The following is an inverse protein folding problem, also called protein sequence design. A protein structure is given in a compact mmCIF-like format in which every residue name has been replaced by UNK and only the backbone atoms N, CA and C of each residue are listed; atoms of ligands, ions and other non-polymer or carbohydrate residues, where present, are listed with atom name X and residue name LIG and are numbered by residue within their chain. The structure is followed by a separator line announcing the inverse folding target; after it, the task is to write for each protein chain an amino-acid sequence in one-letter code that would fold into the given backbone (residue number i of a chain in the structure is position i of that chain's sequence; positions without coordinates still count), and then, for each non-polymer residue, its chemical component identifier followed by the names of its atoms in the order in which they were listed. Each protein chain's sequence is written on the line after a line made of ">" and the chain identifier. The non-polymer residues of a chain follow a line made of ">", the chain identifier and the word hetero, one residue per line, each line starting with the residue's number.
data_IF_820917839759
#
_entry.id   IF_820917839759
#
_cell.length_a   1.000
_cell.length_b   1.000
_cell.length_c   1.000
_cell.angle_alpha   90.00
_cell.angle_beta   90.00
_cell.angle_gamma   90.00
#
_symmetry.space_group_name_H-M   'P 1'
#
loop_
_entity.id
_entity.type
_entity.pdbx_description
1 polymer ?
#
# COMPACT_ATOMS: atom_id res chain seq x y z
N UNK A 1 -1.80 -77.03 -19.19
CA UNK A 1 -1.47 -76.36 -17.77
C UNK A 1 -0.77 -75.01 -17.71
N UNK A 2 -1.58 -73.95 -17.29
CA UNK A 2 -1.06 -72.28 -17.04
C UNK A 2 -2.27 -71.85 -16.21
N UNK A 3 -1.89 -72.26 -15.50
CA UNK A 3 -2.73 -71.76 -14.21
C UNK A 3 -2.31 -69.81 -13.63
N UNK A 4 -3.50 -69.13 -14.60
CA UNK A 4 -3.34 -67.35 -14.50
C UNK A 4 -4.24 -67.14 -12.52
N UNK A 5 -2.86 -66.38 -11.83
CA UNK A 5 -2.67 -66.06 -10.78
C UNK A 5 -4.19 -64.94 -10.72
N UNK A 6 -5.36 -64.41 -10.21
CA UNK A 6 -5.62 -63.33 -10.62
C UNK A 6 -5.19 -62.30 -9.07
N UNK A 7 -5.00 -61.89 -9.21
CA UNK A 7 -4.61 -60.52 -7.98
C UNK A 7 -6.15 -59.68 -7.49
N UNK A 8 -6.50 -59.87 -6.53
CA UNK A 8 -7.62 -59.09 -6.00
C UNK A 8 -7.13 -58.23 -5.25
N UNK A 9 -7.11 -56.78 -5.59
CA UNK A 9 -6.97 -55.98 -4.20
C UNK A 9 -8.24 -55.29 -3.68
N UNK A 10 -8.24 -55.87 -2.52
CA UNK A 10 -9.15 -55.44 -1.74
C UNK A 10 -9.24 -53.78 -1.36
N UNK A 11 -10.23 -52.95 -1.90
CA UNK A 11 -9.87 -51.86 -1.40
C UNK A 11 -10.67 -51.87 0.07
N UNK A 12 -10.13 -51.70 1.29
CA UNK A 12 -10.80 -51.36 2.58
C UNK A 12 -11.09 -50.17 2.61
N UNK A 13 -12.26 -50.19 2.45
CA UNK A 13 -12.98 -48.32 2.77
C UNK A 13 -13.48 -48.37 4.20
N UNK A 14 -12.50 -47.85 5.34
CA UNK A 14 -12.95 -47.59 6.31
C UNK A 14 -14.05 -46.70 6.82
N UNK A 15 -15.46 -47.15 7.14
CA UNK A 15 -16.08 -45.99 7.46
C UNK A 15 -16.13 -46.31 8.77
N UNK A 16 -15.52 -45.27 8.96
CA UNK A 16 -16.12 -44.04 10.77
C UNK A 16 -17.05 -43.19 10.56
N UNK A 17 -17.98 -43.22 11.21
CA UNK A 17 -19.11 -42.65 11.39
C UNK A 17 -18.82 -41.85 12.66
N UNK A 18 -18.67 -40.46 12.38
CA UNK A 18 -18.88 -39.20 13.53
C UNK A 18 -19.27 -38.19 12.95
N UNK A 19 -20.72 -38.22 13.51
CA UNK A 19 -21.22 -37.12 13.28
C UNK A 19 -20.56 -35.76 14.25
N UNK A 20 -19.66 -34.97 13.67
CA UNK A 20 -19.18 -33.69 13.86
C UNK A 20 -20.48 -32.49 13.25
N UNK A 21 -20.95 -31.88 14.40
CA UNK A 21 -21.76 -30.40 14.06
C UNK A 21 -20.49 -29.53 13.59
N UNK A 22 -20.56 -28.84 12.44
CA UNK A 22 -20.21 -27.98 12.29
C UNK A 22 -20.69 -26.64 13.43
N UNK A 23 -19.86 -26.41 13.75
CA UNK A 23 -20.29 -25.13 14.94
C UNK A 23 -19.52 -23.82 13.97
N UNK A 24 -20.80 -23.15 13.49
CA UNK A 24 -20.18 -22.09 12.83
C UNK A 24 -19.68 -21.03 14.20
N UNK A 25 -18.34 -20.81 13.72
CA UNK A 25 -17.73 -19.99 14.75
C UNK A 25 -18.16 -18.31 14.07
N UNK A 26 -18.86 -17.98 14.93
CA UNK A 26 -19.02 -16.51 15.08
C UNK A 26 -17.90 -16.03 15.30
N UNK A 27 -16.91 -15.53 14.27
CA UNK A 27 -15.77 -14.46 14.58
C UNK A 27 -16.28 -12.98 14.82
N UNK A 28 -16.56 -12.90 16.08
CA UNK A 28 -16.69 -11.45 17.00
C UNK A 28 -15.83 -10.68 16.79
N UNK A 29 -16.07 -9.38 15.73
CA UNK A 29 -15.17 -8.74 15.54
C UNK A 29 -15.07 -8.08 16.75
N UNK A 30 -13.28 -7.88 17.20
CA UNK A 30 -12.85 -7.25 18.06
C UNK A 30 -13.52 -5.43 17.84
N UNK A 31 -14.79 -5.07 18.50
CA UNK A 31 -15.35 -3.81 18.53
C UNK A 31 -13.86 -2.98 19.40
N UNK A 32 -12.87 -2.57 18.19
CA UNK A 32 -12.40 -1.16 18.66
C UNK A 32 -13.09 -0.14 19.32
N UNK A 33 -13.04 0.20 20.27
CA UNK A 33 -13.25 1.72 21.04
C UNK A 33 -12.63 2.66 20.46
N UNK A 34 -13.50 3.67 19.66
CA UNK A 34 -12.70 4.75 18.38
C UNK A 34 -12.18 5.51 19.59
N UNK A 35 -11.44 5.77 19.98
CA UNK A 35 -10.41 7.09 20.15
C UNK A 35 -11.16 7.97 19.28
N UNK A 36 -11.37 9.43 19.38
CA UNK A 36 -11.76 10.52 18.97
C UNK A 36 -10.62 11.33 17.96
N UNK A 37 -10.29 9.94 16.86
CA UNK A 37 -9.36 10.76 15.93
C UNK A 37 -10.50 11.72 14.61
N UNK A 38 -10.39 12.70 14.41
CA UNK A 38 -10.52 13.54 13.26
C UNK A 38 -10.67 12.55 12.05
N UNK A 39 -9.81 11.91 11.94
CA UNK A 39 -9.80 11.00 10.40
C UNK A 39 -10.00 9.76 10.59
N UNK A 40 -10.71 9.01 10.10
CA UNK A 40 -10.77 7.28 10.01
C UNK A 40 -10.00 7.06 8.96
N UNK A 41 -9.17 6.08 9.38
CA UNK A 41 -7.96 5.57 8.86
C UNK A 41 -8.77 4.42 7.79
N UNK A 42 -8.67 4.87 6.15
CA UNK A 42 -9.31 3.90 5.16
C UNK A 42 -8.62 2.29 5.34
N UNK A 43 -9.20 1.50 5.09
CA UNK A 43 -8.12 0.02 5.13
C UNK A 43 -7.76 0.09 3.72
N UNK A 44 -6.73 -1.10 3.09
CA UNK A 44 -6.13 -1.06 2.24
C UNK A 44 -6.90 -2.08 1.20
N UNK A 45 -8.37 -1.73 0.83
CA UNK A 45 -9.55 -2.34 0.26
C UNK A 45 -9.31 -2.60 -1.24
N UNK A 46 -7.56 -2.39 -2.03
CA UNK A 46 -7.34 -2.52 -3.29
C UNK A 46 -7.96 -1.52 -3.95
N UNK A 47 -8.60 -2.78 -5.32
CA UNK A 47 -9.97 -2.73 -5.88
C UNK A 47 -11.31 -2.69 -5.67
N UNK A 48 -11.30 -3.34 -4.12
CA UNK A 48 -12.87 -3.26 -3.57
C UNK A 48 -13.55 -2.17 -3.26
N UNK A 49 -12.82 -1.23 -3.64
CA UNK A 49 -13.55 0.48 -3.40
C UNK A 49 -12.54 1.71 -3.86
N UNK A 50 -13.08 2.65 -3.86
CA UNK A 50 -13.03 3.31 -4.51
C UNK A 50 -13.09 4.72 -3.92
N UNK A 51 -12.19 6.07 -4.00
CA UNK A 51 -12.53 7.22 -3.22
C UNK A 51 -12.76 8.45 -4.14
N UNK A 52 -11.86 7.97 -5.10
CA UNK A 52 -11.56 9.19 -6.42
C UNK A 52 -11.67 8.93 -7.27
N UNK A 53 -11.63 9.73 -8.63
CA UNK A 53 -12.20 9.08 -9.80
C UNK A 53 -10.64 8.61 -10.77
N UNK A 54 -9.36 8.60 -10.08
CA UNK A 54 -8.41 7.10 -11.07
C UNK A 54 -8.69 6.74 -10.83
N UNK A 55 -9.24 6.13 -9.33
CA UNK A 55 -9.27 4.60 -9.34
C UNK A 55 -10.97 3.78 -9.43
N UNK A 56 -11.97 4.71 -9.84
CA UNK A 56 -13.00 4.34 -9.85
C UNK A 56 -12.88 3.20 -11.09
N UNK A 57 -12.29 3.67 -12.02
CA UNK A 57 -12.63 3.37 -13.83
C UNK A 57 -11.86 1.14 -13.17
N UNK A 58 -10.63 1.43 -12.62
CA UNK A 58 -9.88 -0.10 -12.06
C UNK A 58 -10.64 -0.72 -11.39
N UNK A 59 -12.00 -0.09 -10.21
CA UNK A 59 -12.27 -0.99 -9.75
C UNK A 59 -13.43 -1.71 -10.12
N UNK A 60 -14.11 -0.79 -11.11
CA UNK A 60 -15.10 -1.66 -12.00
C UNK A 60 -14.24 -2.54 -12.77
N UNK A 61 -13.36 -2.22 -13.49
CA UNK A 61 -12.89 -3.35 -14.18
C UNK A 61 -12.20 -4.83 -13.16
N UNK A 62 -11.85 -4.41 -11.83
CA UNK A 62 -11.56 -5.68 -11.12
C UNK A 62 -13.19 -6.57 -10.49
N UNK A 63 -13.90 -5.67 -10.79
CA UNK A 63 -15.70 -6.47 -10.16
C UNK A 63 -16.05 -7.11 -11.32
N UNK A 64 -15.85 -6.56 -12.31
CA UNK A 64 -16.64 -7.30 -13.94
C UNK A 64 -15.13 -8.56 -14.04
N UNK A 65 -14.04 -7.94 -13.80
CA UNK A 65 -12.73 -9.52 -14.13
C UNK A 65 -13.46 -10.51 -12.96
N UNK A 66 -13.62 -10.13 -11.41
CA UNK A 66 -13.74 -11.25 -10.42
C UNK A 66 -15.04 -11.85 -10.81
N UNK A 67 -16.33 -10.82 -11.01
CA UNK A 67 -17.63 -11.77 -11.58
C UNK A 67 -17.71 -12.68 -12.85
N UNK A 68 -16.38 -12.54 -13.63
CA UNK A 68 -16.03 -13.93 -14.88
C UNK A 68 -15.32 -14.74 -14.12
N UNK A 69 -14.34 -14.32 -13.42
CA UNK A 69 -13.84 -15.63 -12.59
C UNK A 69 -14.10 -16.29 -11.90
N UNK A 70 -15.48 -15.62 -10.98
CA UNK A 70 -16.12 -16.75 -10.31
C UNK A 70 -17.12 -17.06 -10.61
N UNK A 71 -18.05 -16.87 -12.18
CA UNK A 71 -18.66 -17.94 -13.08
C UNK A 71 -17.85 -19.20 -13.59
N UNK A 72 -16.73 -18.97 -13.83
CA UNK A 72 -15.97 -19.55 -14.75
C UNK A 72 -15.64 -20.63 -13.64
N UNK A 73 -15.40 -20.37 -12.05
CA UNK A 73 -15.29 -21.39 -11.22
C UNK A 73 -16.26 -22.16 -10.81
N UNK A 74 -17.11 -21.64 -10.96
CA UNK A 74 -18.22 -22.48 -10.54
C UNK A 74 -18.97 -23.56 -11.67
N UNK A 75 -18.44 -23.10 -12.81
CA UNK A 75 -18.77 -23.82 -14.03
C UNK A 75 -17.68 -24.72 -14.16
N UNK A 76 -16.64 -24.75 -13.95
CA UNK A 76 -15.58 -25.63 -13.86
C UNK A 76 -15.62 -26.66 -12.36
N UNK A 77 -16.59 -26.40 -11.40
CA UNK A 77 -16.55 -26.97 -10.21
C UNK A 77 -17.43 -27.93 -10.24
N UNK A 78 -18.61 -27.24 -10.99
CA UNK A 78 -19.98 -28.05 -11.09
C UNK A 78 -19.69 -29.11 -12.21
N UNK A 79 -18.55 -28.82 -13.28
CA UNK A 79 -18.20 -30.11 -14.18
C UNK A 79 -17.76 -31.22 -13.61
N UNK A 80 -16.76 -30.89 -12.82
CA UNK A 80 -15.82 -31.52 -11.85
C UNK A 80 -16.56 -32.75 -11.00
N UNK A 81 -17.45 -31.74 -10.38
CA UNK A 81 -18.33 -32.50 -9.55
C UNK A 81 -19.29 -33.69 -10.26
N UNK A 82 -19.78 -33.14 -11.54
CA UNK A 82 -20.58 -34.36 -12.06
C UNK A 82 -19.66 -35.18 -12.94
N UNK A 83 -18.19 -34.78 -13.41
CA UNK A 83 -17.34 -35.81 -13.88
C UNK A 83 -17.07 -37.50 -13.01
N UNK A 84 -17.00 -36.56 -11.64
CA UNK A 84 -16.62 -37.59 -10.45
C UNK A 84 -18.23 -38.63 -10.06
N UNK A 85 -19.04 -37.83 -9.71
CA UNK A 85 -20.51 -38.58 -9.53
C UNK A 85 -20.95 -39.74 -11.30
N UNK A 86 -20.72 -39.03 -12.34
CA UNK A 86 -20.80 -39.77 -13.03
C UNK A 86 -20.17 -40.88 -13.60
N UNK A 87 -21.15 -42.14 -13.41
CA UNK A 87 -21.08 -43.45 -13.80
C UNK A 87 -20.39 -43.53 -14.79
N UNK A 88 -19.20 -43.68 -15.68
CA UNK A 88 -18.40 -44.11 -17.23
C UNK A 88 -18.51 -45.54 -17.36
N UNK A 89 -19.35 -45.71 -18.19
CA UNK A 89 -19.41 -47.52 -18.61
C UNK A 89 -18.11 -47.97 -18.91
N UNK A 90 -17.42 -49.23 -18.58
CA UNK A 90 -16.28 -49.75 -18.89
C UNK A 90 -16.27 -49.70 -20.63
N UNK A 91 -15.53 -49.22 -21.12
CA UNK A 91 -15.39 -49.24 -22.36
C UNK A 91 -14.11 -50.38 -22.82
N UNK A 92 -14.42 -51.72 -23.06
CA UNK A 92 -13.18 -52.43 -23.73
C UNK A 92 -12.92 -51.43 -24.76
N UNK A 93 -11.22 -51.98 -24.56
CA UNK A 93 -10.23 -51.37 -25.27
C UNK A 93 -10.02 -50.74 -26.41
N UNK A 94 -10.90 -51.59 -27.38
CA UNK A 94 -11.29 -51.58 -29.04
C UNK A 94 -11.70 -50.48 -29.36
N UNK A 95 -12.79 -49.57 -28.67
CA UNK A 95 -13.62 -48.18 -28.66
C UNK A 95 -12.74 -46.68 -28.89
N UNK A 96 -11.88 -46.85 -29.76
CA UNK A 96 -11.06 -45.57 -29.58
C UNK A 96 -11.85 -45.48 -31.45
N UNK A 97 -13.18 -45.26 -31.45
CA UNK A 97 -13.58 -45.18 -32.96
C UNK A 97 -14.55 -43.88 -32.45
N UNK A 98 -14.00 -42.48 -32.76
CA UNK A 98 -14.76 -41.93 -33.66
C UNK A 98 -15.98 -41.43 -33.20
N UNK A 99 -16.12 -40.54 -33.28
CA UNK A 99 -16.77 -39.07 -33.37
C UNK A 99 -16.75 -38.25 -32.88
N UNK A 100 -15.36 -36.84 -33.36
CA UNK A 100 -15.18 -35.65 -32.81
C UNK A 100 -16.20 -34.65 -32.83
N UNK A 101 -16.94 -35.23 -31.77
CA UNK A 101 -18.33 -34.21 -31.02
C UNK A 101 -17.20 -33.68 -30.33
N UNK A 102 -15.95 -34.35 -29.44
CA UNK A 102 -15.43 -33.15 -28.58
C UNK A 102 -14.57 -32.29 -29.15
N UNK A 103 -14.38 -32.10 -30.73
CA UNK A 103 -13.38 -31.19 -30.87
C UNK A 103 -14.41 -29.82 -30.79
N UNK A 104 -15.82 -30.33 -31.38
CA UNK A 104 -16.64 -29.12 -31.26
C UNK A 104 -16.75 -28.61 -29.98
N UNK A 105 -17.07 -28.67 -28.96
CA UNK A 105 -16.83 -28.20 -27.88
C UNK A 105 -15.76 -27.89 -27.40
N UNK A 106 -14.19 -27.92 -27.78
CA UNK A 106 -13.17 -27.44 -27.82
C UNK A 106 -13.11 -26.01 -28.87
N UNK A 107 -13.59 -25.93 -29.67
CA UNK A 107 -13.54 -24.52 -30.74
C UNK A 107 -14.98 -23.89 -29.92
N UNK A 108 -15.83 -24.06 -29.65
CA UNK A 108 -16.80 -23.77 -28.80
C UNK A 108 -16.16 -22.87 -27.33
N UNK A 109 -15.56 -23.68 -26.80
CA UNK A 109 -14.83 -22.91 -25.18
C UNK A 109 -14.12 -21.97 -25.60
N UNK A 110 -13.24 -22.44 -27.41
CA UNK A 110 -11.63 -21.81 -27.21
C UNK A 110 -12.83 -20.19 -27.63
N UNK A 111 -13.71 -20.45 -28.58
CA UNK A 111 -14.09 -18.80 -29.60
C UNK A 111 -15.11 -18.42 -28.08
N UNK A 112 -15.84 -18.88 -26.95
CA UNK A 112 -16.29 -18.06 -26.14
C UNK A 112 -15.29 -17.17 -24.99
N UNK A 113 -14.11 -18.01 -25.21
CA UNK A 113 -12.81 -17.81 -24.05
C UNK A 113 -12.29 -16.22 -24.73
N UNK A 114 -11.99 -16.60 -26.28
CA UNK A 114 -11.33 -15.55 -26.93
C UNK A 114 -12.32 -14.54 -27.29
N UNK A 115 -13.45 -14.42 -27.17
CA UNK A 115 -14.67 -13.01 -27.44
C UNK A 115 -14.19 -12.17 -26.14
N UNK A 116 -14.40 -13.27 -24.52
CA UNK A 116 -14.66 -12.38 -23.57
C UNK A 116 -12.86 -11.67 -23.25
N UNK A 117 -12.15 -12.71 -23.78
CA UNK A 117 -10.85 -11.96 -23.32
C UNK A 117 -10.26 -10.66 -24.39
N UNK A 118 -11.01 -10.30 -25.72
CA UNK A 118 -10.69 -9.67 -26.71
C UNK A 118 -11.96 -8.47 -25.77
N UNK A 119 -13.18 -8.65 -25.51
CA UNK A 119 -13.75 -7.96 -24.89
C UNK A 119 -13.53 -6.77 -23.47
N UNK A 120 -12.25 -7.97 -22.98
CA UNK A 120 -12.09 -7.64 -21.79
C UNK A 120 -10.83 -6.67 -22.12
N UNK A 121 -9.75 -7.20 -23.37
CA UNK A 121 -8.93 -6.28 -23.59
C UNK A 121 -9.45 -4.55 -23.94
N UNK A 122 -10.10 -4.54 -24.57
CA UNK A 122 -11.02 -3.49 -25.37
C UNK A 122 -11.05 -2.62 -24.00
N UNK A 123 -12.08 -3.63 -22.93
CA UNK A 123 -12.29 -2.16 -21.62
C UNK A 123 -11.10 -1.60 -20.71
N UNK A 124 -9.78 -2.96 -20.73
CA UNK A 124 -8.93 -2.36 -20.36
C UNK A 124 -8.26 -1.34 -20.93
N UNK A 125 -8.14 -0.74 -22.27
CA UNK A 125 -7.70 0.34 -22.76
C UNK A 125 -8.85 1.62 -23.00
N UNK A 126 -10.08 1.35 -22.39
CA UNK A 126 -10.46 2.38 -22.22
C UNK A 126 -10.57 2.51 -20.39
N UNK A 127 -10.54 1.59 -20.02
CA UNK A 127 -10.01 2.14 -18.45
C UNK A 127 -8.67 2.92 -18.29
N UNK A 128 -7.94 2.32 -19.18
CA UNK A 128 -6.74 3.11 -19.23
C UNK A 128 -6.35 4.57 -19.80
N UNK A 129 -7.08 4.69 -20.69
CA UNK A 129 -7.76 6.26 -21.51
C UNK A 129 -7.95 6.92 -20.31
N UNK A 130 -9.35 6.17 -19.26
CA UNK A 130 -10.12 7.27 -18.84
C UNK A 130 -9.24 7.69 -17.11
N UNK A 131 -8.34 6.70 -16.99
CA UNK A 131 -7.41 7.45 -15.87
C UNK A 131 -6.12 7.74 -15.83
N UNK A 132 -5.56 7.96 -17.45
CA UNK A 132 -4.80 8.66 -18.28
C UNK A 132 -4.44 9.97 -18.05
N UNK A 133 -5.28 10.89 -17.51
CA UNK A 133 -5.66 12.43 -17.66
C UNK A 133 -6.76 12.67 -16.14
N UNK A 134 -6.48 13.40 -15.32
CA UNK A 134 -7.74 14.27 -14.62
C UNK A 134 -8.94 15.37 -15.81
N UNK A 135 -9.94 14.96 -15.52
CA UNK A 135 -10.73 15.98 -15.66
C UNK A 135 -10.01 17.80 -15.76
N UNK A 136 -9.71 18.10 -14.84
CA UNK A 136 -9.20 19.17 -14.50
C UNK A 136 -7.96 19.45 -14.37
N UNK A 137 -6.93 20.69 -14.74
CA UNK A 137 -5.38 20.69 -14.41
C UNK A 137 -5.78 20.48 -12.92
N UNK A 138 -4.50 19.88 -12.71
CA UNK A 138 -4.27 19.93 -11.61
C UNK A 138 -4.07 20.88 -10.72
N UNK A 139 -4.31 20.89 -9.19
CA UNK A 139 -4.36 22.37 -8.53
C UNK A 139 -2.85 22.77 -7.86
N UNK A 140 -2.27 21.31 -7.08
CA UNK A 140 -0.97 20.99 -6.75
C UNK A 140 -0.42 19.87 -7.60
N UNK A 141 0.92 20.12 -7.45
CA UNK A 141 2.01 19.26 -7.59
C UNK A 141 3.24 18.99 -6.55
N UNK A 142 3.68 17.89 -6.58
CA UNK A 142 4.36 16.87 -5.60
C UNK A 142 5.36 16.44 -6.35
N UNK A 143 6.60 16.10 -6.04
CA UNK A 143 7.59 15.59 -6.20
C UNK A 143 7.54 14.33 -5.36
N UNK A 144 7.54 12.88 -5.03
CA UNK A 144 7.66 11.95 -4.30
C UNK A 144 8.79 11.28 -4.30
N UNK A 145 9.93 11.54 -3.77
CA UNK A 145 11.33 10.05 -4.03
C UNK A 145 11.47 9.43 -2.77
N UNK A 146 11.09 8.03 -3.80
CA UNK A 146 11.54 6.67 -2.74
C UNK A 146 13.17 6.88 -2.04
N UNK A 147 13.10 6.21 -1.29
CA UNK A 147 14.50 6.32 -0.74
C UNK A 147 14.21 4.87 0.03
N UNK A 148 15.18 3.61 -0.08
CA UNK A 148 15.48 2.61 1.26
C UNK A 148 15.13 2.98 3.06
N UNK A 149 13.95 2.60 3.32
CA UNK A 149 12.97 2.85 2.81
C UNK A 149 11.66 3.52 3.14
N UNK A 150 11.91 4.24 2.93
CA UNK A 150 10.98 5.74 2.99
C UNK A 150 10.83 6.70 1.99
N UNK A 151 10.04 7.39 2.48
CA UNK A 151 9.18 8.35 1.05
C UNK A 151 9.61 9.99 1.48
N UNK A 152 10.38 10.79 0.58
CA UNK A 152 10.20 12.07 0.50
C UNK A 152 9.55 12.90 -0.02
N UNK A 153 8.77 13.80 0.32
CA UNK A 153 7.76 14.17 -0.47
C UNK A 153 7.69 15.98 -0.33
N UNK A 154 8.01 16.28 -1.63
CA UNK A 154 8.74 17.68 -1.51
C UNK A 154 6.80 18.26 -2.85
N UNK A 155 6.50 19.43 -1.56
CA UNK A 155 5.68 20.47 -2.34
C UNK A 155 6.45 21.48 -3.25
N UNK A 156 5.80 21.28 -4.83
CA UNK A 156 6.39 21.83 -5.59
C UNK A 156 5.40 23.55 -5.83
N UNK A 157 5.89 24.75 -5.87
CA UNK A 157 5.37 26.20 -5.91
C UNK A 157 6.24 26.98 -7.04
N UNK A 158 5.63 27.46 -7.63
CA UNK A 158 6.12 28.64 -8.68
C UNK A 158 7.55 29.23 -8.04
N UNK A 159 6.94 30.15 -6.86
CA UNK A 159 8.24 30.36 -5.81
C UNK A 159 8.76 29.94 -4.89
N UNK A 160 10.09 29.56 -5.09
CA UNK A 160 10.88 28.45 -4.64
C UNK A 160 11.04 28.86 -2.67
N UNK A 161 10.28 30.16 -2.62
CA UNK A 161 10.57 30.27 -1.14
C UNK A 161 9.39 29.73 -0.45
N UNK A 162 8.10 29.12 -1.34
CA UNK A 162 6.64 28.23 -0.90
C UNK A 162 7.18 27.11 -1.15
N UNK A 163 7.87 26.43 -1.51
CA UNK A 163 8.29 24.86 -1.48
C UNK A 163 9.07 24.70 -0.28
N UNK A 164 8.62 23.49 0.33
CA UNK A 164 8.68 22.54 1.34
C UNK A 164 9.23 21.06 0.88
N UNK A 165 9.53 20.73 2.39
CA UNK A 165 9.88 18.76 2.65
C UNK A 165 8.69 18.28 3.49
N UNK A 166 8.22 17.44 3.58
CA UNK A 166 8.01 16.25 4.32
C UNK A 166 8.47 15.26 4.14
N UNK A 167 8.05 13.80 4.75
CA UNK A 167 8.04 12.47 4.66
C UNK A 167 7.10 11.78 5.47
N UNK A 168 6.92 10.52 4.23
CA UNK A 168 6.05 9.68 4.27
C UNK A 168 4.15 9.55 5.04
N UNK A 169 3.90 11.04 4.56
CA UNK A 169 2.53 11.65 4.75
C UNK A 169 2.33 12.56 3.98
N UNK A 170 1.50 12.48 2.82
CA UNK A 170 1.08 13.12 1.91
C UNK A 170 -0.58 14.19 2.25
N UNK A 171 -0.81 15.50 2.17
CA UNK A 171 -1.80 16.05 2.94
C UNK A 171 -2.27 16.50 0.83
N UNK A 172 -3.66 16.28 0.74
CA UNK A 172 -3.90 17.00 -0.29
C UNK A 172 -5.46 17.90 0.10
N UNK A 173 -6.09 18.37 -0.59
CA UNK A 173 -7.17 18.99 -0.60
C UNK A 173 -8.43 18.07 -1.15
N UNK A 174 -9.47 17.92 -0.77
CA UNK A 174 -10.67 17.12 -1.56
C UNK A 174 -10.97 17.50 -2.73
N UNK A 175 -11.40 16.44 -3.53
CA UNK A 175 -11.85 17.45 -4.63
C UNK A 175 -11.24 17.86 -5.93
N UNK A 176 -9.77 18.26 -5.74
CA UNK A 176 -8.92 18.80 -6.47
C UNK A 176 -7.75 17.68 -7.11
N UNK A 177 -7.39 17.11 -8.09
CA UNK A 177 -6.40 16.41 -8.47
C UNK A 177 -5.16 16.96 -8.67
N UNK A 178 -4.75 16.24 -8.29
CA UNK A 178 -2.99 16.73 -7.50
C UNK A 178 -1.90 15.76 -9.18
N UNK A 179 -0.75 16.21 -9.19
CA UNK A 179 0.02 15.78 -9.97
C UNK A 179 1.18 15.38 -8.90
N UNK A 180 1.61 13.76 -8.96
CA UNK A 180 2.73 13.16 -8.47
C UNK A 180 3.83 13.08 -9.77
N UNK A 181 4.55 14.04 -9.67
CA UNK A 181 6.08 13.47 -9.71
C UNK A 181 7.44 11.90 -9.11
N UNK A 182 7.40 11.06 -9.78
CA UNK A 182 8.04 9.91 -9.17
C UNK A 182 8.95 9.67 -9.14
N UNK A 183 10.32 9.77 -8.16
CA UNK A 183 11.51 9.84 -8.69
C UNK A 183 12.20 8.42 -7.44
N UNK A 184 12.97 7.92 -7.98
CA UNK A 184 13.88 7.21 -7.01
C UNK A 184 15.46 7.48 -6.82
N UNK A 185 15.99 7.37 -5.45
CA UNK A 185 17.32 7.59 -5.77
C UNK A 185 18.28 6.64 -4.98
N UNK A 186 17.41 5.41 -5.16
CA UNK A 186 18.43 4.12 -5.26
C UNK A 186 17.91 2.99 -5.96
N UNK A 187 17.23 2.58 -5.44
CA UNK A 187 16.25 1.45 -6.33
C UNK A 187 15.43 1.31 -6.91
N UNK A 188 14.83 0.38 -7.72
CA UNK A 188 13.06 0.83 -8.38
C UNK A 188 12.25 0.46 -7.21
N UNK A 189 11.31 1.10 -7.00
CA UNK A 189 10.25 1.70 -6.14
C UNK A 189 8.93 1.82 -6.79
N UNK A 190 7.57 0.92 -6.16
CA UNK A 190 6.68 1.80 -7.10
C UNK A 190 5.37 2.39 -5.91
N UNK A 191 4.77 3.45 -6.10
CA UNK A 191 3.89 4.45 -5.60
C UNK A 191 2.56 3.62 -5.77
N UNK A 192 2.13 3.61 -4.82
CA UNK A 192 0.30 3.35 -4.75
C UNK A 192 -0.46 3.75 -3.74
N UNK A 193 -1.66 4.31 -3.56
CA UNK A 193 -2.75 4.33 -2.94
C UNK A 193 -3.96 3.61 -3.48
N UNK A 194 -3.92 2.46 -2.83
CA UNK A 194 -5.06 1.68 -3.65
C UNK A 194 -6.70 2.29 -4.16
N UNK A 195 -6.82 3.27 -2.80
CA UNK A 195 -8.15 4.03 -3.00
C UNK A 195 -8.24 4.89 -3.52
N UNK A 196 -7.25 5.48 -4.37
CA UNK A 196 -6.91 6.87 -5.03
C UNK A 196 -6.78 6.98 -6.39
N UNK A 197 -5.66 5.91 -6.78
CA UNK A 197 -5.50 5.83 -7.70
C UNK A 197 -4.78 4.23 -8.44
N UNK A 198 -4.19 4.26 -9.68
CA UNK A 198 -3.25 2.98 -10.14
C UNK A 198 -2.03 3.01 -9.39
N UNK A 199 -1.25 2.24 -9.41
CA UNK A 199 0.06 2.02 -9.18
C UNK A 199 1.09 2.30 -10.52
N UNK A 200 2.31 3.10 -10.25
CA UNK A 200 3.19 3.89 -10.69
C UNK A 200 4.88 3.39 -10.38
N UNK A 201 5.80 3.14 -11.24
CA UNK A 201 6.84 2.50 -11.19
C UNK A 201 7.81 3.53 -10.99
N UNK A 202 8.58 4.05 -9.83
CA UNK A 202 9.49 5.12 -9.51
C UNK A 202 11.49 4.62 -9.90
N UNK A 203 11.52 4.60 -11.02
CA UNK A 203 12.79 4.05 -11.77
C UNK A 203 13.86 5.06 -11.16
N UNK A 204 15.28 4.67 -10.86
CA UNK A 204 16.70 5.36 -10.96
C UNK A 204 16.84 6.59 -12.37
N UNK A 205 17.00 7.44 -12.37
CA UNK A 205 17.82 8.08 -13.53
C UNK A 205 16.10 8.62 -14.15
N UNK A 206 14.77 8.02 -13.70
CA UNK A 206 13.41 8.43 -14.70
C UNK A 206 12.54 9.44 -13.76
N UNK A 207 11.74 10.89 -14.41
CA UNK A 207 10.47 10.77 -13.45
C UNK A 207 9.41 10.44 -14.09
N UNK A 208 8.57 9.20 -13.80
CA UNK A 208 7.16 9.14 -13.67
C UNK A 208 6.22 9.76 -13.16
N UNK A 209 4.89 9.97 -13.44
CA UNK A 209 3.94 10.78 -13.43
C UNK A 209 2.66 10.06 -13.10
N UNK A 210 2.27 10.37 -12.31
CA UNK A 210 0.59 10.28 -11.93
C UNK A 210 -0.01 11.09 -11.07
N UNK A 211 -1.64 10.92 -11.52
CA UNK A 211 -2.43 12.17 -10.30
C UNK A 211 -3.30 11.40 -9.71
N UNK A 212 -3.38 12.19 -8.36
CA UNK A 212 -4.16 11.34 -7.22
C UNK A 212 -5.38 12.42 -7.28
N UNK A 213 -6.47 11.83 -6.67
CA UNK A 213 -7.40 13.08 -6.12
C UNK A 213 -8.52 11.92 -5.25
N UNK A 214 -8.46 12.52 -4.16
CA UNK A 214 -10.02 11.70 -3.18
C UNK A 214 -11.08 13.02 -2.93
N UNK A 215 -12.52 11.88 -3.00
CA UNK A 215 -13.44 13.26 -3.44
C UNK A 215 -14.22 12.76 -1.92
N UNK A 216 -13.59 12.39 -1.10
CA UNK A 216 -14.00 12.10 0.57
C UNK A 216 -12.55 12.31 1.43
N UNK A 217 -12.90 13.36 2.39
CA UNK A 217 -11.93 13.36 3.46
C UNK A 217 -11.64 12.31 4.35
N UNK A 218 -10.46 12.11 5.09
CA UNK A 218 -10.02 10.93 5.53
C UNK A 218 -8.45 10.66 5.53
N UNK A 219 -8.12 9.56 5.83
CA UNK A 219 -6.94 8.91 5.78
C UNK A 219 -6.82 7.97 4.95
N UNK A 220 -5.74 7.85 3.80
CA UNK A 220 -5.37 6.96 3.16
C UNK A 220 -4.49 5.86 2.96
N UNK A 221 -4.29 4.69 3.29
CA UNK A 221 -3.08 4.26 3.41
C UNK A 221 -2.38 3.89 1.67
N UNK A 222 -1.42 4.01 1.52
CA UNK A 222 -0.36 3.66 0.27
C UNK A 222 0.83 2.82 1.16
N UNK A 223 0.99 2.50 0.11
CA UNK A 223 2.44 1.83 0.53
C UNK A 223 4.06 1.45 -1.05
N UNK A 224 4.34 0.88 -1.27
CA UNK A 224 5.50 0.70 -2.10
C UNK A 224 5.37 -0.94 -2.79
N UNK A 225 5.01 -0.98 -3.74
CA UNK A 225 4.35 -2.30 -4.00
C UNK A 225 5.78 -2.94 -5.45
N UNK A 226 6.94 -2.47 -5.40
CA UNK A 226 7.85 -2.82 -6.61
C UNK A 226 8.63 -3.25 -5.18
N UNK A 227 9.55 -4.54 -5.42
CA UNK A 227 9.89 -5.22 -4.18
C UNK A 227 11.76 -4.62 -4.45
N UNK A 228 12.00 -3.70 -3.20
CA UNK A 228 12.85 -3.04 -3.23
C UNK A 228 13.76 -3.14 -1.82
N UNK A 229 14.02 -4.49 -1.21
CA UNK A 229 14.67 -5.15 -0.65
C UNK A 229 14.19 -5.75 0.65
N UNK A 230 15.51 -5.36 1.80
CA UNK A 230 14.93 -5.80 3.21
C UNK A 230 13.69 -5.79 3.53
N UNK A 231 13.39 -4.06 3.76
CA UNK A 231 12.09 -3.42 4.33
C UNK A 231 11.03 -3.27 3.15
N UNK A 232 10.92 -3.43 2.41
CA UNK A 232 9.99 -3.71 1.51
C UNK A 232 8.26 -3.53 2.08
N UNK A 233 8.25 -4.50 2.64
CA UNK A 233 6.47 -4.50 3.51
C UNK A 233 6.53 -3.98 4.49
N UNK A 234 7.32 -2.95 4.92
CA UNK A 234 7.18 -1.84 5.75
C UNK A 234 7.74 -0.14 5.44
N UNK A 235 7.74 0.16 4.18
CA UNK A 235 7.84 0.95 3.28
C UNK A 235 6.41 1.93 2.37
N UNK A 236 5.96 2.49 3.79
CA UNK A 236 4.15 2.74 3.87
C UNK A 236 4.27 4.16 3.96
N UNK A 237 2.82 4.71 3.73
CA UNK A 237 2.71 6.04 3.99
C UNK A 237 1.53 6.28 3.61
N UNK A 238 0.43 7.48 4.05
CA UNK A 238 -0.15 7.85 4.48
C UNK A 238 -0.57 9.38 3.37
N UNK A 239 -1.53 9.71 2.88
CA UNK A 239 -2.73 10.15 2.35
C UNK A 239 -3.51 10.67 2.88
N UNK A 240 -3.56 12.10 3.71
CA UNK A 240 -4.38 12.88 4.43
C UNK A 240 -4.74 14.07 3.61
N UNK A 241 -6.41 13.57 3.36
CA UNK A 241 -7.21 14.47 2.51
C UNK A 241 -8.21 15.40 3.57
N UNK A 242 -8.11 16.56 3.68
CA UNK A 242 -8.84 17.67 4.22
C UNK A 242 -9.64 18.40 3.53
N UNK A 243 -10.43 19.02 3.79
CA UNK A 243 -11.05 20.15 3.58
C UNK A 243 -9.83 21.49 2.54
N UNK A 244 -10.83 21.97 2.09
CA UNK A 244 -9.95 23.27 1.22
C UNK A 244 -8.62 24.13 2.51
N UNK A 245 -9.16 24.53 3.52
CA UNK A 245 -9.32 25.42 4.54
C UNK A 245 -8.52 24.92 5.31
N UNK A 246 -8.66 23.40 5.63
CA UNK A 246 -7.94 22.82 6.44
C UNK A 246 -6.36 22.65 6.21
N UNK A 247 -6.76 22.16 4.90
CA UNK A 247 -5.26 21.61 4.32
C UNK A 247 -4.78 23.34 4.12
N UNK A 248 -4.97 24.46 3.73
CA UNK A 248 -4.33 25.35 3.69
C UNK A 248 -3.81 25.98 4.90
N UNK A 249 -4.97 25.78 5.71
CA UNK A 249 -3.62 26.29 7.21
C UNK A 249 -2.81 25.05 7.88
N UNK A 250 -2.65 24.34 7.37
CA UNK A 250 -1.90 22.68 7.39
C UNK A 250 -0.24 22.99 6.45
N UNK A 251 -0.49 23.72 5.44
CA UNK A 251 0.36 24.08 4.31
C UNK A 251 0.98 25.28 4.95
N UNK A 252 0.03 26.22 5.53
CA UNK A 252 0.84 27.45 6.01
C UNK A 252 1.81 27.05 6.97
N UNK A 253 1.49 26.52 7.85
CA UNK A 253 1.74 25.91 9.09
C UNK A 253 3.43 25.01 8.69
N UNK A 254 3.51 24.45 7.58
CA UNK A 254 4.48 23.59 6.66
C UNK A 254 5.77 24.77 6.14
N UNK A 255 5.03 26.03 6.07
CA UNK A 255 5.97 26.92 5.72
C UNK A 255 7.04 27.58 7.03
N UNK A 256 6.18 27.20 7.92
CA UNK A 256 7.31 27.76 9.21
C UNK A 256 8.50 27.13 9.71
N UNK A 257 9.41 27.93 10.22
CA UNK A 257 10.44 26.91 10.60
C UNK A 257 10.00 26.29 12.19
N UNK A 258 10.93 25.56 12.90
CA UNK A 258 10.98 25.44 14.03
C UNK A 258 10.83 26.48 14.81
N UNK A 259 10.12 26.28 16.12
CA UNK A 259 9.81 27.38 17.19
C UNK A 259 11.29 26.89 18.30
N UNK A 260 12.20 27.64 17.69
CA UNK A 260 13.28 27.44 19.34
C UNK A 260 13.16 28.19 20.65
N UNK A 261 12.72 27.32 21.70
CA UNK A 261 12.46 27.84 22.33
C UNK A 261 14.16 28.26 23.17
N UNK A 262 13.73 29.29 24.61
CA UNK A 262 14.61 29.77 25.30
C UNK A 262 14.86 28.72 26.37
N UNK A 263 14.09 27.50 26.49
CA UNK A 263 14.23 27.02 27.85
C UNK A 263 15.32 26.29 27.86
N UNK A 264 16.40 25.53 28.84
CA UNK A 264 17.33 24.53 29.09
C UNK A 264 16.97 23.41 28.41
N UNK A 265 16.07 22.65 29.15
CA UNK A 265 16.02 21.44 28.26
C UNK A 265 15.93 21.49 26.80
N UNK A 266 15.11 22.08 26.40
CA UNK A 266 14.67 22.57 24.82
C UNK A 266 16.59 22.77 24.39
N UNK A 267 17.21 23.30 24.87
CA UNK A 267 18.29 23.80 24.15
C UNK A 267 19.40 22.84 24.50
N UNK A 268 19.33 22.12 25.64
CA UNK A 268 19.87 20.41 25.44
C UNK A 268 19.90 19.30 24.62
N UNK A 269 18.28 19.20 24.51
CA UNK A 269 18.33 18.08 23.41
C UNK A 269 18.43 19.07 21.65
N UNK A 270 18.56 20.47 21.47
CA UNK A 270 19.12 20.63 20.28
C UNK A 270 20.30 20.35 19.97
N UNK A 271 21.12 20.71 21.27
CA UNK A 271 22.24 20.49 20.86
C UNK A 271 23.13 19.06 21.19
N UNK A 272 22.14 18.20 21.60
CA UNK A 272 22.03 16.46 21.58
C UNK A 272 22.20 16.26 19.82
N UNK A 273 21.06 16.94 19.41
CA UNK A 273 20.39 16.46 18.35
C UNK A 273 21.44 16.80 17.10
N UNK A 274 22.28 18.39 17.22
CA UNK A 274 23.32 18.86 16.26
C UNK A 274 24.60 17.97 16.45
N UNK A 275 24.57 17.33 17.81
CA UNK A 275 26.11 16.43 18.13
C UNK A 275 25.66 15.06 16.72
N UNK A 276 24.63 14.71 17.60
CA UNK A 276 24.31 13.28 16.37
C UNK A 276 23.49 13.29 15.66
N UNK A 277 22.65 14.03 15.42
CA UNK A 277 21.49 13.81 14.11
C UNK A 277 21.33 14.16 12.55
N UNK A 278 22.35 15.60 13.05
CA UNK A 278 21.99 16.67 11.99
C UNK A 278 23.15 16.65 10.62
N UNK A 279 23.87 15.62 10.91
CA UNK A 279 24.11 15.20 9.83
C UNK A 279 23.78 14.05 8.61
N UNK A 280 22.23 13.82 8.98
CA UNK A 280 21.81 13.23 8.55
C UNK A 280 20.44 13.76 8.37
N UNK A 281 19.31 14.64 8.88
CA UNK A 281 18.37 14.90 9.20
C UNK A 281 18.44 16.89 9.47
N UNK A 282 17.59 17.20 8.64
CA UNK A 282 17.32 18.90 8.36
C UNK A 282 16.24 19.17 9.69
N UNK A 283 16.53 20.39 10.09
CA UNK A 283 15.29 20.91 11.16
C UNK A 283 14.97 22.66 10.52
N UNK A 284 14.85 23.13 9.62
CA UNK A 284 14.28 24.80 9.40
C UNK A 284 14.42 25.52 10.62
N UNK A 285 15.26 26.55 10.22
CA UNK A 285 15.40 27.51 11.81
C UNK A 285 16.65 26.82 12.65
N UNK A 286 17.18 26.08 12.32
CA UNK A 286 18.08 25.74 12.76
C UNK A 286 19.43 25.59 11.89
N UNK A 287 20.68 25.27 12.27
CA UNK A 287 22.08 24.89 11.82
C UNK A 287 21.63 23.31 10.88
N UNK A 288 21.14 22.60 11.41
CA UNK A 288 20.64 21.33 10.97
C UNK A 288 20.04 21.28 9.37
N UNK A 289 20.83 21.09 8.59
CA UNK A 289 20.48 21.01 7.21
C UNK A 289 20.87 19.57 6.38
N UNK A 290 21.33 18.68 7.36
CA UNK A 290 21.14 16.97 6.54
C UNK A 290 20.07 16.89 5.75
N UNK A 291 20.76 16.01 4.62
CA UNK A 291 19.39 15.98 3.15
C UNK A 291 19.45 14.10 3.19
N UNK A 292 20.11 13.46 4.11
CA UNK A 292 19.80 11.80 3.72
C UNK A 292 18.69 11.42 4.42
N UNK A 293 18.40 11.93 5.22
CA UNK A 293 17.27 11.39 5.86
C UNK A 293 16.36 12.42 6.11
N UNK A 294 14.60 11.77 6.46
CA UNK A 294 13.31 12.88 6.78
C UNK A 294 13.86 14.20 7.32
N UNK A 295 13.38 15.51 6.61
CA UNK A 295 13.41 16.51 7.66
C UNK A 295 12.33 16.82 8.37
N UNK A 296 12.65 17.20 9.93
CA UNK A 296 12.43 17.32 11.09
C UNK A 296 11.42 18.01 11.43
N UNK A 297 11.51 19.18 10.62
CA UNK A 297 10.83 20.58 11.33
C UNK A 297 9.76 20.67 11.82
N UNK A 298 8.84 19.62 11.30
CA UNK A 298 7.07 19.54 11.64
C UNK A 298 7.35 17.89 12.53
N UNK A 299 8.12 17.05 12.86
CA UNK A 299 8.30 15.72 13.23
C UNK A 299 6.92 15.63 13.98
N UNK A 300 6.31 15.95 14.89
CA UNK A 300 5.42 16.07 15.70
C UNK A 300 3.95 16.16 14.99
N UNK A 301 3.72 16.98 14.46
CA UNK A 301 2.46 16.73 13.58
C UNK A 301 2.48 15.36 12.21
N UNK A 302 3.23 15.02 12.31
CA UNK A 302 2.90 13.51 11.04
C UNK A 302 2.10 12.32 12.28
N UNK A 303 1.28 11.55 11.91
CA UNK A 303 0.58 10.09 12.57
C UNK A 303 1.97 9.31 12.58
N UNK A 304 2.58 9.28 12.32
CA UNK A 304 3.05 7.81 12.00
C UNK A 304 4.55 8.04 12.31
N UNK A 305 5.45 6.96 12.21
CA UNK A 305 6.91 6.84 12.23
C UNK A 305 7.43 6.12 11.52
N UNK A 306 9.00 5.58 11.00
CA UNK A 306 9.30 4.68 10.77
C UNK A 306 8.55 4.04 9.22
N UNK A 307 8.43 5.02 8.27
CA UNK A 307 7.08 4.87 7.60
C UNK A 307 6.07 4.15 7.35
N UNK A 308 5.02 4.66 8.51
CA UNK A 308 4.03 3.84 8.81
C UNK A 308 3.93 2.42 9.86
N UNK A 309 5.30 2.11 10.24
CA UNK A 309 4.76 0.97 11.29
C UNK A 309 4.92 1.63 13.10
N UNK A 310 4.82 2.49 13.38
CA UNK A 310 4.85 2.98 14.34
C UNK A 310 3.67 4.46 14.83
N UNK A 311 2.72 4.42 15.25
CA UNK A 311 2.52 5.68 16.26
C UNK A 311 3.51 6.79 16.20
N UNK A 312 2.60 7.85 15.75
CA UNK A 312 3.80 9.39 16.68
C UNK A 312 3.80 9.33 18.16
N UNK A 313 4.06 9.11 18.60
CA UNK A 313 4.01 9.06 20.57
C UNK A 313 5.62 9.26 20.86
N UNK A 314 6.13 10.27 22.20
CA UNK A 314 7.11 10.22 22.67
C UNK A 314 7.89 8.78 23.04
N UNK A 315 6.86 8.14 23.59
CA UNK A 315 7.61 6.67 23.67
C UNK A 315 8.04 5.70 22.43
N UNK A 316 7.11 5.77 21.49
CA UNK A 316 7.15 4.71 20.21
C UNK A 316 8.42 6.46 19.38
N UNK A 317 8.74 7.09 19.44
CA UNK A 317 9.37 7.98 19.13
C UNK A 317 11.01 7.61 19.42
N UNK A 318 11.34 7.97 20.74
CA UNK A 318 12.42 7.21 21.55
C UNK A 318 12.88 5.79 21.52
N UNK A 319 11.75 4.62 21.38
CA UNK A 319 12.09 3.04 20.80
C UNK A 319 12.60 3.30 19.60
N UNK A 320 11.74 4.10 18.54
CA UNK A 320 12.51 4.11 17.26
C UNK A 320 14.07 4.72 17.15
N UNK A 321 14.28 5.73 17.84
CA UNK A 321 15.75 6.77 18.43
C UNK A 321 16.60 5.30 18.50
N UNK A 322 15.89 4.40 19.88
CA UNK A 322 17.15 3.59 20.39
C UNK A 322 17.55 2.18 20.00
N UNK A 323 16.34 2.42 19.26
CA UNK A 323 16.02 0.17 18.75
C UNK A 323 15.56 0.16 16.74
N UNK A 324 16.05 1.49 16.09
CA UNK A 324 15.91 1.73 14.69
C UNK A 324 16.17 0.06 13.97
N UNK A 325 17.18 -0.80 14.02
CA UNK A 325 17.70 -1.54 13.54
C UNK A 325 17.04 -2.77 13.64
N UNK A 326 16.61 -3.24 15.25
CA UNK A 326 15.73 -4.00 16.20
C UNK A 326 13.89 -3.75 15.10
N UNK A 327 13.76 -2.63 15.01
CA UNK A 327 12.72 -2.60 15.23
C UNK A 327 12.33 -2.24 12.81
N UNK A 328 13.26 -2.06 12.33
CA UNK A 328 13.39 -1.72 10.78
C UNK A 328 14.77 -2.11 10.26
N UNK A 329 15.37 -3.68 10.47
CA UNK A 329 16.70 -4.04 10.22
C UNK A 329 17.33 -3.37 8.85
N UNK A 330 18.50 -3.37 8.78
CA UNK A 330 18.94 -2.64 7.34
C UNK A 330 18.65 -1.56 7.28
N UNK A 331 17.57 -0.65 7.99
CA UNK A 331 17.42 0.66 7.53
C UNK A 331 18.92 1.44 7.49
N UNK A 332 18.83 2.74 6.84
CA UNK A 332 20.23 3.95 7.22
C UNK A 332 20.18 4.05 8.88
N UNK A 333 19.40 4.39 9.70
CA UNK A 333 19.11 5.12 10.82
C UNK A 333 19.59 4.29 11.61
N UNK A 334 20.89 4.10 12.43
CA UNK A 334 21.41 3.64 13.49
C UNK A 334 20.46 3.71 14.81
N UNK A 335 20.76 2.52 15.49
CA UNK A 335 20.42 2.60 16.64
C UNK A 335 21.43 3.62 17.63
N UNK A 336 20.78 4.38 18.27
CA UNK A 336 21.43 5.49 19.06
C UNK A 336 21.34 4.64 20.70
N UNK A 337 22.94 4.66 21.40
CA UNK A 337 22.96 4.63 22.44
C UNK A 337 22.75 5.54 23.58
N UNK A 338 21.67 5.83 24.21
CA UNK A 338 21.18 7.36 25.38
C UNK A 338 21.41 6.75 26.61
N UNK A 339 22.21 7.61 27.28
CA UNK A 339 21.76 7.42 28.78
C UNK A 339 20.29 8.38 28.84
N UNK A 340 19.85 7.94 29.97
CA UNK A 340 18.37 8.50 30.25
C UNK A 340 18.04 10.00 30.37
N UNK A 341 19.30 10.40 30.69
CA UNK A 341 19.12 11.63 30.62
C UNK A 341 19.32 12.68 29.23
N UNK A 342 19.91 12.16 28.63
CA UNK A 342 20.06 12.29 26.86
C UNK A 342 18.90 11.80 26.19
N UNK A 343 18.32 10.86 26.76
CA UNK A 343 16.99 10.35 26.46
C UNK A 343 15.68 11.36 26.48
N UNK A 344 15.66 12.02 27.92
CA UNK A 344 14.82 12.70 28.29
C UNK A 344 14.56 13.98 27.58
N UNK A 345 15.87 14.79 27.41
CA UNK A 345 15.98 15.87 27.00
C UNK A 345 16.11 15.91 25.02
N UNK A 346 16.23 14.55 24.76
CA UNK A 346 15.87 14.44 22.95
C UNK A 346 14.72 14.47 22.84
N UNK A 347 14.01 13.55 24.05
CA UNK A 347 12.20 13.58 23.45
C UNK A 347 11.67 14.67 23.63
N UNK A 348 12.03 15.86 24.60
CA UNK A 348 11.33 17.18 24.78
C UNK A 348 11.43 17.87 23.54
N UNK A 349 13.02 18.04 23.23
CA UNK A 349 13.09 18.75 22.16
C UNK A 349 12.28 18.28 20.78
N UNK A 350 12.38 16.72 20.70
CA UNK A 350 11.50 16.63 19.24
C UNK A 350 10.24 16.63 19.55
N UNK A 351 9.57 16.45 20.38
CA UNK A 351 8.29 16.37 20.70
C UNK A 351 7.73 18.03 21.09
N UNK A 352 8.22 18.96 21.24
CA UNK A 352 8.14 20.17 20.56
C UNK A 352 8.21 20.97 18.95
N UNK A 353 8.72 19.89 18.12
CA UNK A 353 8.52 20.18 16.52
C UNK A 353 7.39 20.09 15.89
N UNK A 354 6.92 21.30 16.23
CA UNK A 354 5.19 20.92 15.33
C UNK A 354 4.97 22.18 14.01
#
# INVERSE_FOLDING_TARGET
>A
MNTKKSVRYKLNIFRTSSNQLVAAAFISTPSFAASTEQYTVAPLNYFLHSYGPASTPTMHLGWVFTAILVVIFIIVSLLLIWALLHKRPIIDGHYIDKEDKGILWIYIGTGISTCILFALAIYTLVTLNAIAKPAMAPGLTLTVTGYDWWWKVEYEDDDPSLRFVTANEIHIPAGLPVLVKLKSADVIHAFWAPLLAGKTQMIPGLTNQQWIQADVEGVYRGQCTQYCGLQHAHMGFEVVVQDTAEFQKWKDGQHKSAVVSSDSDFNAGLNLFMDRCAGCHAIRGTEAVGAHAPDLTHLNSRRLLAAGLLTNTPDNLMKWIAHAQDIKPGSRMPNMELSAAEAAVLSAFLSALN
#
